data_IF_181091574096
#
_entry.id   IF_181091574096
#
_cell.length_a   1.000
_cell.length_b   1.000
_cell.length_c   1.000
_cell.angle_alpha   90.00
_cell.angle_beta   90.00
_cell.angle_gamma   90.00
#
_symmetry.space_group_name_H-M   'P 1'
#
loop_
_entity.id
_entity.type
_entity.pdbx_description
1 polymer ?
#
# COMPACT_ATOMS: atom_id res chain seq x y z
N UNK A 1 -1.76 -13.73 -10.23
CA UNK A 1 -2.50 -14.26 -9.43
C UNK A 1 -3.16 -12.74 -8.82
N UNK A 2 -4.58 -12.87 -8.83
CA UNK A 2 -5.44 -11.55 -8.12
C UNK A 2 -6.64 -12.90 -7.66
N UNK A 3 -6.33 -12.74 -6.31
CA UNK A 3 -7.85 -13.27 -5.75
C UNK A 3 -8.43 -12.86 -4.46
N UNK A 4 -9.46 -13.19 -4.61
CA UNK A 4 -10.61 -12.20 -3.34
C UNK A 4 -10.99 -13.96 -2.78
N UNK A 5 -11.06 -13.26 -1.45
CA UNK A 5 -11.97 -14.51 -0.95
C UNK A 5 -13.34 -14.25 -1.02
N UNK A 6 -14.33 -13.32 -1.63
CA UNK A 6 -15.67 -14.11 -2.27
C UNK A 6 -15.53 -14.83 -3.16
N UNK A 7 -14.65 -14.98 -4.27
CA UNK A 7 -14.42 -15.64 -5.22
C UNK A 7 -13.98 -17.05 -5.05
N UNK A 8 -12.76 -17.08 -4.45
CA UNK A 8 -11.90 -18.21 -4.40
C UNK A 8 -11.72 -18.96 -3.11
N UNK A 9 -13.09 -19.63 -2.28
CA UNK A 9 -13.55 -19.83 -1.12
C UNK A 9 -12.37 -20.82 -0.62
N UNK A 10 -12.45 -21.82 -1.57
CA UNK A 10 -11.77 -23.10 -1.18
C UNK A 10 -10.13 -22.64 -0.86
N UNK A 11 -9.13 -21.80 -1.90
CA UNK A 11 -8.19 -21.04 -1.69
C UNK A 11 -7.62 -20.38 -0.55
N UNK A 12 -8.82 -19.33 0.01
CA UNK A 12 -8.45 -19.27 1.45
C UNK A 12 -9.06 -19.86 2.65
N UNK A 13 -10.00 -20.89 2.42
CA UNK A 13 -9.73 -21.89 3.64
C UNK A 13 -8.80 -22.51 3.48
N UNK A 14 -7.97 -23.08 2.51
CA UNK A 14 -6.71 -23.70 2.47
C UNK A 14 -5.61 -22.90 3.27
N UNK A 15 -5.62 -22.11 3.04
CA UNK A 15 -4.52 -20.69 3.88
C UNK A 15 -4.69 -20.52 5.18
N UNK A 16 -6.16 -20.86 5.52
CA UNK A 16 -6.40 -20.74 6.88
C UNK A 16 -6.32 -21.84 7.86
N UNK A 17 -6.33 -23.01 6.74
CA UNK A 17 -6.10 -24.58 7.24
C UNK A 17 -4.81 -24.91 7.60
N UNK A 18 -3.81 -23.98 6.84
CA UNK A 18 -2.40 -24.74 6.54
C UNK A 18 -1.55 -23.16 7.42
N UNK A 19 -2.01 -22.05 7.42
CA UNK A 19 -1.20 -20.91 7.81
C UNK A 19 -1.66 -20.55 9.12
N UNK A 20 -2.96 -20.86 9.68
CA UNK A 20 -3.66 -20.00 10.34
C UNK A 20 -3.87 -18.71 10.23
N UNK A 21 -3.98 -18.13 8.82
CA UNK A 21 -3.95 -16.69 8.54
C UNK A 21 -5.91 -16.53 7.36
N UNK A 22 -6.40 -15.39 7.97
CA UNK A 22 -7.96 -14.90 7.57
C UNK A 22 -7.75 -14.12 6.82
N UNK A 23 -7.93 -14.43 5.38
CA UNK A 23 -7.15 -13.35 4.43
C UNK A 23 -8.29 -12.48 3.81
N UNK A 24 -8.54 -11.37 3.50
CA UNK A 24 -9.46 -10.91 2.43
C UNK A 24 -9.16 -10.92 0.82
N UNK A 25 -7.99 -10.60 0.22
CA UNK A 25 -7.42 -10.98 -0.80
C UNK A 25 -5.51 -11.39 -0.82
N UNK A 26 -5.19 -11.42 -2.16
CA UNK A 26 -3.90 -12.31 -1.89
C UNK A 26 -3.87 -12.04 -3.81
N UNK A 27 -2.61 -11.09 -3.70
CA UNK A 27 -2.48 -11.14 -5.41
C UNK A 27 -1.01 -11.41 -5.26
N UNK A 28 -0.70 -11.59 -6.05
CA UNK A 28 0.60 -12.14 -6.88
C UNK A 28 0.89 -12.21 -8.06
N UNK A 29 2.05 -10.72 -8.32
CA UNK A 29 2.63 -10.39 -9.67
C UNK A 29 4.23 -11.14 -9.28
N UNK A 30 4.42 -12.36 -10.41
CA UNK A 30 5.40 -12.68 -10.76
C UNK A 30 6.17 -11.75 -12.22
N UNK A 31 7.53 -11.40 -11.58
CA UNK A 31 8.20 -10.14 -12.48
C UNK A 31 9.42 -11.21 -12.65
N UNK A 32 10.39 -10.34 -13.13
CA UNK A 32 11.65 -11.31 -13.97
C UNK A 32 13.25 -10.97 -12.56
N UNK A 33 12.59 -10.57 -11.63
CA UNK A 33 13.65 -10.61 -10.84
C UNK A 33 13.13 -10.96 -9.41
N UNK A 34 12.21 -10.69 -8.94
CA UNK A 34 11.39 -10.41 -7.62
C UNK A 34 10.01 -10.34 -7.68
N UNK A 35 9.33 -11.55 -6.94
CA UNK A 35 8.46 -11.45 -6.76
C UNK A 35 7.31 -10.85 -6.38
N UNK A 36 6.43 -10.17 -6.57
CA UNK A 36 5.63 -9.05 -5.57
C UNK A 36 4.46 -9.78 -5.19
N UNK A 37 4.59 -9.48 -3.69
CA UNK A 37 3.17 -10.12 -3.43
C UNK A 37 2.40 -9.02 -2.39
N UNK A 38 1.02 -8.74 -2.72
CA UNK A 38 0.15 -8.15 -1.60
C UNK A 38 -0.95 -9.04 -1.05
N UNK A 39 -1.47 -9.15 0.03
CA UNK A 39 -2.18 -9.87 1.19
C UNK A 39 -2.65 -8.81 2.08
N UNK A 40 -4.28 -8.86 2.32
CA UNK A 40 -5.07 -8.16 2.82
C UNK A 40 -5.62 -8.90 4.31
N UNK A 41 -4.48 -8.98 5.22
CA UNK A 41 -5.39 -9.67 6.23
C UNK A 41 -5.63 -9.03 7.45
N UNK A 42 -7.02 -9.59 8.09
CA UNK A 42 -8.21 -9.08 8.96
C UNK A 42 -7.03 -8.71 10.09
N UNK A 43 -7.67 -7.46 10.95
CA UNK A 43 -7.10 -6.97 12.06
C UNK A 43 -7.22 -7.82 13.34
N UNK A 44 -8.16 -8.78 13.28
CA UNK A 44 -8.21 -9.85 14.52
C UNK A 44 -6.94 -10.97 14.08
N UNK A 45 -7.39 -11.34 12.85
CA UNK A 45 -6.08 -12.20 12.39
C UNK A 45 -4.13 -11.81 12.96
N UNK A 46 -4.33 -10.77 12.69
CA UNK A 46 -2.72 -10.31 12.62
C UNK A 46 -2.56 -9.90 14.39
N UNK A 47 -3.54 -9.61 15.26
CA UNK A 47 -3.41 -9.77 16.66
C UNK A 47 -3.17 -10.91 17.42
N UNK A 48 -4.04 -12.38 16.54
CA UNK A 48 -4.18 -13.83 16.92
C UNK A 48 -2.39 -13.62 17.08
N UNK A 49 -1.63 -13.37 16.16
CA UNK A 49 -0.35 -13.85 15.66
C UNK A 49 0.79 -13.09 16.01
N UNK A 50 0.27 -12.55 17.25
CA UNK A 50 1.20 -11.23 17.74
C UNK A 50 1.82 -10.00 17.00
N UNK A 51 1.09 -9.95 16.32
CA UNK A 51 1.41 -8.43 15.43
C UNK A 51 0.37 -7.72 16.12
N UNK A 52 0.68 -6.05 16.36
CA UNK A 52 0.31 -5.05 16.70
C UNK A 52 -0.70 -4.68 15.41
N UNK A 53 -0.49 -4.45 14.22
CA UNK A 53 -1.28 -3.97 13.23
C UNK A 53 -0.51 -2.67 12.43
N UNK A 54 0.93 -2.40 13.20
CA UNK A 54 1.29 -0.97 12.85
C UNK A 54 1.79 -1.11 11.32
N UNK A 55 2.13 0.10 10.65
CA UNK A 55 1.92 0.45 9.84
C UNK A 55 3.51 0.43 9.70
N UNK A 56 4.32 -0.28 8.58
CA UNK A 56 5.52 -0.19 8.27
C UNK A 56 5.47 0.16 6.46
N UNK A 57 5.90 1.34 6.70
CA UNK A 57 6.58 1.82 5.52
C UNK A 57 7.73 2.28 5.35
N UNK A 58 8.17 2.76 3.93
CA UNK A 58 9.71 2.81 3.69
C UNK A 58 10.37 4.43 4.65
N UNK A 59 9.83 5.54 4.62
CA UNK A 59 10.19 6.30 5.38
C UNK A 59 10.37 6.12 6.90
N UNK A 60 9.78 5.41 7.52
CA UNK A 60 9.77 5.13 8.81
C UNK A 60 11.15 3.71 9.25
N UNK A 61 11.20 2.86 7.83
CA UNK A 61 12.48 1.96 8.14
C UNK A 61 13.81 2.42 8.15
N UNK A 62 13.55 3.63 7.31
CA UNK A 62 14.66 4.48 7.27
C UNK A 62 15.35 5.37 8.12
N UNK A 63 14.36 5.47 9.39
CA UNK A 63 14.50 6.08 10.42
C UNK A 63 15.58 5.24 11.71
N UNK A 64 16.03 5.89 12.57
CA UNK A 64 16.80 5.20 13.99
C UNK A 64 16.13 4.46 14.36
N UNK A 65 14.63 5.12 14.50
CA UNK A 65 13.25 4.22 15.22
C UNK A 65 13.12 3.08 14.26
N UNK A 66 13.32 2.49 13.39
CA UNK A 66 12.94 1.64 12.25
C UNK A 66 14.14 0.40 12.82
N UNK A 67 14.97 0.11 13.80
CA UNK A 67 15.55 -0.78 14.97
C UNK A 67 14.99 -1.57 16.33
N UNK A 68 13.69 -0.51 16.57
CA UNK A 68 13.12 -0.56 17.73
C UNK A 68 12.05 -1.72 17.12
N UNK A 69 11.28 -1.44 16.00
CA UNK A 69 10.30 -2.54 15.48
C UNK A 69 10.88 -4.15 14.50
N UNK A 70 12.34 -4.18 14.82
CA UNK A 70 13.10 -5.62 14.17
C UNK A 70 12.14 -7.12 14.47
N UNK A 71 11.81 -6.86 15.70
CA UNK A 71 10.99 -8.10 16.29
C UNK A 71 10.31 -8.39 15.60
N UNK A 72 9.27 -6.98 15.40
CA UNK A 72 7.65 -7.25 14.76
C UNK A 72 8.08 -7.18 13.31
N UNK A 73 8.97 -7.08 12.75
CA UNK A 73 8.96 -7.42 11.70
C UNK A 73 9.71 -8.57 10.81
N UNK A 74 10.25 -9.41 11.92
CA UNK A 74 10.81 -10.97 11.69
C UNK A 74 9.23 -11.71 12.00
N UNK A 75 8.08 -11.32 13.08
CA UNK A 75 6.68 -12.28 13.43
C UNK A 75 6.26 -11.55 11.69
N UNK A 76 6.25 -10.41 10.96
CA UNK A 76 5.72 -10.31 9.78
C UNK A 76 5.83 -10.99 9.23
N UNK A 77 7.48 -11.10 8.83
CA UNK A 77 8.10 -11.90 7.31
C UNK A 77 7.87 -13.53 7.51
N UNK A 78 7.94 -13.75 8.84
CA UNK A 78 6.87 -15.38 9.16
C UNK A 78 5.69 -15.32 8.81
N UNK A 79 4.58 -14.99 9.29
CA UNK A 79 3.42 -14.85 8.72
C UNK A 79 3.16 -15.17 7.13
N UNK A 80 4.00 -13.38 6.79
CA UNK A 80 3.90 -13.75 5.36
C UNK A 80 4.07 -14.88 4.19
N UNK A 81 5.77 -15.54 5.27
CA UNK A 81 6.50 -16.79 4.46
C UNK A 81 5.13 -18.00 4.75
N UNK A 82 4.39 -18.00 5.99
CA UNK A 82 3.58 -19.04 6.06
C UNK A 82 2.44 -19.25 5.23
N UNK A 83 1.54 -17.73 4.94
CA UNK A 83 0.94 -17.32 3.71
C UNK A 83 1.35 -18.12 2.49
N UNK A 84 2.53 -17.54 1.83
CA UNK A 84 3.18 -17.78 0.82
C UNK A 84 2.77 -19.27 0.58
N UNK A 85 4.19 -20.05 1.31
CA UNK A 85 3.99 -21.68 1.32
C UNK A 85 2.67 -21.96 1.28
N UNK A 86 1.49 -21.75 1.99
CA UNK A 86 0.13 -22.31 2.02
C UNK A 86 -0.36 -21.67 0.64
N UNK A 87 -0.31 -20.78 0.06
CA UNK A 87 -0.43 -19.90 -1.22
C UNK A 87 -0.29 -21.14 -2.35
N UNK A 88 0.66 -21.73 -2.03
CA UNK A 88 1.74 -22.22 -3.14
C UNK A 88 3.05 -21.44 -3.90
N UNK A 89 2.74 -20.12 -3.67
CA UNK A 89 3.87 -19.21 -3.60
C UNK A 89 5.16 -19.62 -3.65
N UNK A 90 6.38 -19.99 -4.60
CA UNK A 90 7.67 -20.21 -4.31
C UNK A 90 8.26 -19.40 -3.71
N UNK A 91 9.07 -19.65 -2.46
CA UNK A 91 9.76 -18.56 -1.85
C UNK A 91 11.08 -19.33 -1.57
N UNK A 92 12.52 -18.65 -1.91
CA UNK A 92 13.37 -19.11 -1.64
C UNK A 92 13.94 -19.08 -0.25
N UNK A 93 14.14 -20.03 0.90
CA UNK A 93 14.40 -20.26 2.40
C UNK A 93 15.81 -20.03 1.80
N UNK A 94 16.59 -20.71 0.85
CA UNK A 94 18.06 -20.77 1.31
C UNK A 94 19.31 -19.36 0.83
N UNK A 95 18.28 -18.79 0.63
CA UNK A 95 18.86 -17.06 0.07
C UNK A 95 18.49 -16.39 1.59
N UNK A 96 19.44 -15.55 1.27
CA UNK A 96 19.72 -14.53 2.84
C UNK A 96 18.31 -13.89 2.93
N UNK A 97 17.93 -13.36 3.81
CA UNK A 97 17.08 -12.37 4.41
C UNK A 97 15.99 -13.49 4.37
N UNK A 98 15.86 -14.74 4.22
CA UNK A 98 14.86 -16.05 4.21
C UNK A 98 14.31 -16.41 3.06
N UNK A 99 14.32 -15.30 1.86
CA UNK A 99 13.75 -14.99 0.57
C UNK A 99 12.96 -14.05 0.25
N UNK A 100 13.13 -13.25 0.70
CA UNK A 100 12.87 -12.04 1.12
C UNK A 100 13.80 -10.92 0.41
N UNK A 101 13.73 -9.62 -0.22
CA UNK A 101 14.49 -8.76 -0.91
C UNK A 101 15.28 -7.77 0.34
N UNK A 102 16.38 -7.38 0.43
CA UNK A 102 16.91 -6.34 1.12
C UNK A 102 15.78 -5.57 1.69
N UNK A 103 16.21 -5.26 2.76
CA UNK A 103 15.60 -4.19 4.26
C UNK A 103 16.38 -2.83 3.38
N UNK A 104 15.28 -1.90 3.13
CA UNK A 104 13.56 -1.54 3.73
C UNK A 104 12.86 -2.27 2.50
N UNK A 105 12.77 -2.62 1.93
CA UNK A 105 11.55 -3.41 0.55
C UNK A 105 11.49 -4.66 1.09
N UNK A 106 11.96 -5.49 2.10
CA UNK A 106 11.51 -7.08 1.88
C UNK A 106 10.07 -7.01 3.07
N UNK A 107 9.35 -6.51 3.42
CA UNK A 107 8.29 -6.78 4.21
C UNK A 107 7.85 -5.35 4.46
N UNK A 108 6.28 -4.56 4.31
CA UNK A 108 6.04 -3.41 4.38
C UNK A 108 4.41 -4.06 5.02
N UNK A 109 3.81 -2.78 5.78
CA UNK A 109 2.59 -2.58 5.95
C UNK A 109 2.14 -1.66 5.78
N UNK A 110 0.72 -1.52 5.10
CA UNK A 110 0.27 0.09 4.46
C UNK A 110 -1.44 -0.42 5.54
N UNK A 111 -1.94 1.28 5.25
CA UNK A 111 -3.13 1.09 5.85
C UNK A 111 -3.80 1.25 4.55
N UNK A 112 -5.04 0.94 4.49
CA UNK A 112 -5.68 0.83 3.56
C UNK A 112 -7.66 0.36 4.10
N UNK A 113 -7.57 1.28 5.17
CA UNK A 113 -8.91 1.11 5.88
C UNK A 113 -9.67 2.50 5.29
N UNK A 114 -8.88 3.31 5.05
CA UNK A 114 -8.99 4.80 4.59
C UNK A 114 -8.28 4.77 3.03
N UNK A 115 -9.00 5.56 2.23
CA UNK A 115 -8.78 5.60 0.96
C UNK A 115 -8.58 7.30 0.62
N UNK A 116 -8.26 8.28 0.33
CA UNK A 116 -7.90 9.23 0.54
C UNK A 116 -9.05 10.23 -1.00
N UNK A 117 -9.85 11.14 -1.11
CA UNK A 117 -9.52 11.81 -2.57
C UNK A 117 -9.97 12.96 -2.24
N UNK A 118 -9.38 14.14 -3.16
CA UNK A 118 -9.75 15.19 -2.90
C UNK A 118 -11.06 15.46 -4.04
N UNK A 119 -11.81 16.52 -3.83
CA UNK A 119 -13.02 16.75 -4.96
C UNK A 119 -12.80 17.94 -5.76
N UNK A 120 -11.56 18.67 -5.65
CA UNK A 120 -11.09 19.42 -6.46
C UNK A 120 -9.92 19.10 -7.12
N UNK A 121 -9.35 18.91 -8.48
CA UNK A 121 -8.64 18.41 -9.01
C UNK A 121 -7.36 19.69 -9.44
N UNK A 122 -8.48 20.56 -9.91
CA UNK A 122 -7.67 21.62 -10.48
C UNK A 122 -7.93 23.18 -10.17
N UNK A 123 -7.33 23.74 -9.19
CA UNK A 123 -7.42 25.00 -9.34
C UNK A 123 -7.12 26.08 -10.26
N UNK A 124 -7.84 27.35 -10.51
CA UNK A 124 -7.60 28.24 -11.46
C UNK A 124 -8.04 29.92 -11.37
N UNK A 125 -7.35 30.70 -11.24
CA UNK A 125 -7.59 31.84 -10.86
C UNK A 125 -8.29 32.54 -12.04
N UNK A 126 -9.17 32.38 -12.09
CA UNK A 126 -10.06 33.21 -13.46
C UNK A 126 -10.35 34.34 -13.04
N UNK A 127 -9.81 35.53 -14.15
CA UNK A 127 -11.24 36.83 -13.71
C UNK A 127 -12.44 36.45 -13.72
N UNK A 128 -13.01 37.43 -13.10
CA UNK A 128 -14.50 38.06 -12.56
C UNK A 128 -14.82 38.15 -13.84
N UNK A 129 -16.26 37.47 -13.63
CA UNK A 129 -16.86 37.69 -15.19
C UNK A 129 -17.95 38.78 -15.89
N UNK A 130 -17.07 39.63 -15.09
CA UNK A 130 -17.11 41.65 -15.52
C UNK A 130 -15.92 42.21 -15.59
N UNK A 131 -14.91 41.69 -15.53
CA UNK A 131 -13.71 41.77 -15.75
C UNK A 131 -13.22 42.28 -17.33
N UNK A 132 -12.85 44.03 -17.69
CA UNK A 132 -13.10 44.22 -18.98
C UNK A 132 -11.29 44.37 -18.67
N UNK A 133 -11.08 43.84 -20.03
CA UNK A 133 -9.35 44.22 -20.07
C UNK A 133 -9.09 45.40 -20.76
N UNK A 134 -10.19 46.52 -21.55
CA UNK A 134 -9.86 47.80 -22.22
C UNK A 134 -10.09 48.69 -20.90
N UNK A 135 -10.70 48.68 -19.56
CA UNK A 135 -10.89 49.14 -18.33
C UNK A 135 -9.66 49.10 -17.35
N UNK A 136 -9.16 47.63 -17.58
CA UNK A 136 -8.69 47.33 -16.03
C UNK A 136 -6.70 46.56 -16.70
N UNK A 137 -7.12 46.30 -17.59
CA UNK A 137 -5.37 46.25 -18.15
C UNK A 137 -5.24 44.73 -18.25
N UNK A 138 -4.17 43.98 -18.91
CA UNK A 138 -3.94 42.45 -19.07
C UNK A 138 -4.08 41.79 -17.30
N UNK A 139 -4.79 40.61 -16.94
CA UNK A 139 -5.51 40.19 -15.87
C UNK A 139 -4.37 39.42 -15.05
N UNK A 140 -4.03 39.53 -14.72
CA UNK A 140 -2.46 39.27 -13.65
C UNK A 140 -2.32 38.44 -12.51
N UNK A 141 -4.19 38.40 -12.31
CA UNK A 141 -4.69 37.29 -11.21
C UNK A 141 -4.48 38.32 -9.82
N UNK A 142 -4.18 37.26 -8.50
CA UNK A 142 -3.92 38.27 -7.38
C UNK A 142 -2.72 37.88 -7.17
N UNK A 143 -1.97 38.46 -7.72
CA UNK A 143 -0.09 38.60 -8.06
C UNK A 143 0.83 36.85 -7.91
N UNK A 144 0.35 36.36 -7.21
CA UNK A 144 1.15 34.74 -7.66
C UNK A 144 0.02 33.81 -7.10
N UNK A 145 -0.92 33.52 -7.70
CA UNK A 145 -1.62 32.45 -7.46
C UNK A 145 -1.88 31.39 -8.93
N UNK A 146 -0.05 30.63 -9.24
CA UNK A 146 -0.10 29.87 -10.01
C UNK A 146 -1.24 28.45 -10.74
N UNK A 147 -1.68 27.78 -11.61
CA UNK A 147 -2.57 26.97 -11.75
C UNK A 147 -1.56 26.20 -10.90
N UNK A 148 -3.28 25.00 -10.14
CA UNK A 148 -2.30 24.36 -8.96
C UNK A 148 -3.19 22.80 -9.32
N UNK A 149 -2.75 22.09 -10.39
CA UNK A 149 -2.97 20.55 -10.51
C UNK A 149 -3.07 19.19 -9.06
N UNK A 150 -3.71 18.48 -9.22
CA UNK A 150 -3.04 17.32 -8.43
C UNK A 150 -3.47 16.01 -9.51
N UNK A 151 -2.17 15.56 -9.40
CA UNK A 151 -2.21 14.32 -10.07
C UNK A 151 -1.59 13.03 -9.51
N UNK A 152 -1.73 11.58 -9.96
CA UNK A 152 -1.49 10.73 -8.93
C UNK A 152 -1.98 10.43 -6.99
N UNK A 153 -1.71 9.55 -6.90
CA UNK A 153 -2.06 9.73 -5.39
C UNK A 153 -2.24 10.67 -5.08
N UNK A 154 -1.87 11.51 -4.71
CA UNK A 154 -1.95 12.52 -4.58
C UNK A 154 -3.51 13.35 -4.83
N UNK A 155 -4.17 13.05 -5.54
CA UNK A 155 -5.71 13.39 -5.98
C UNK A 155 -6.71 12.27 -5.70
N UNK A 156 -6.43 11.09 -6.04
CA UNK A 156 -7.40 10.26 -5.38
C UNK A 156 -5.86 8.79 -5.23
N UNK A 157 -6.03 8.28 -4.13
CA UNK A 157 -5.52 7.13 -3.54
C UNK A 157 -6.31 5.59 -3.90
N UNK A 158 -4.92 5.18 -4.44
CA UNK A 158 -5.80 4.00 -5.24
C UNK A 158 -5.69 2.85 -4.48
N UNK A 159 -6.60 1.62 -4.14
CA UNK A 159 -6.41 1.11 -3.32
C UNK A 159 -6.11 -0.34 -4.58
N UNK A 160 -4.52 -0.55 -4.06
CA UNK A 160 -4.06 -1.69 -4.69
C UNK A 160 -4.50 -3.04 -5.15
N UNK A 161 -4.97 -3.35 -4.50
CA UNK A 161 -5.87 -4.51 -4.75
C UNK A 161 -6.99 -4.77 -6.17
N UNK A 162 -7.65 -3.51 -6.28
CA UNK A 162 -8.07 -3.14 -7.38
C UNK A 162 -7.68 -3.24 -8.73
#
# INVERSE_FOLDING_TARGET
>A
MNRTRMVFRDFFTKIEEEADAELENLIYYKASFHNYCIITPKRSNLKKHGLSGKVYHFEKGRSQAGSQDSEEKAKLKEYCRNVLKAAGIPVDETMDNGGFVDAPNDVMAFDFAECWNTPKSIAFNMPPADYDVEAHGEWMGRRLVPMIGLAGDALLEPFWPM
#
